data_IF_285077509255
#
_entry.id   IF_285077509255
#
_cell.length_a   1.000
_cell.length_b   1.000
_cell.length_c   1.000
_cell.angle_alpha   90.00
_cell.angle_beta   90.00
_cell.angle_gamma   90.00
#
_symmetry.space_group_name_H-M   'P 1'
#
loop_
_entity.id
_entity.type
_entity.pdbx_description
1 polymer ?
#
# COMPACT_ATOMS: atom_id res chain seq x y z
N UNK A 1 -39.83 -17.70 52.50
CA UNK A 1 -38.57 -18.62 51.60
C UNK A 1 -38.38 -18.68 49.83
N UNK A 2 -40.03 -18.72 49.48
CA UNK A 2 -40.31 -18.83 47.95
C UNK A 2 -40.21 -17.79 47.46
N UNK A 3 -40.62 -16.23 48.51
CA UNK A 3 -39.60 -14.66 47.93
C UNK A 3 -38.40 -14.69 47.79
N UNK A 4 -37.37 -15.00 48.53
CA UNK A 4 -36.35 -15.17 48.41
C UNK A 4 -35.50 -15.70 47.28
N UNK A 5 -35.97 -16.86 47.16
CA UNK A 5 -35.94 -17.78 45.56
C UNK A 5 -35.94 -16.27 44.47
N UNK A 6 -37.18 -16.16 44.49
CA UNK A 6 -37.59 -15.11 43.62
C UNK A 6 -36.35 -13.75 43.32
N UNK A 7 -36.36 -13.28 43.88
CA UNK A 7 -35.03 -12.09 44.59
C UNK A 7 -33.59 -12.81 43.89
N UNK A 8 -33.59 -13.86 44.82
CA UNK A 8 -32.21 -14.62 43.99
C UNK A 8 -32.22 -14.95 42.76
N UNK A 9 -33.13 -15.26 42.35
CA UNK A 9 -33.08 -15.53 40.60
C UNK A 9 -33.05 -14.57 39.79
N UNK A 10 -33.72 -13.21 40.22
CA UNK A 10 -34.04 -11.72 40.00
C UNK A 10 -32.50 -11.38 39.41
N UNK A 11 -31.77 -11.68 41.08
CA UNK A 11 -29.90 -10.70 40.89
C UNK A 11 -29.68 -11.44 40.24
N UNK A 12 -29.85 -13.30 39.83
CA UNK A 12 -29.17 -13.93 38.81
C UNK A 12 -28.88 -13.98 37.40
N UNK A 13 -30.42 -13.05 37.13
CA UNK A 13 -30.57 -12.50 35.87
C UNK A 13 -29.95 -11.06 35.37
N UNK A 14 -29.48 -10.32 36.21
CA UNK A 14 -28.57 -9.04 36.20
C UNK A 14 -27.58 -9.37 36.57
N UNK A 15 -27.01 -10.61 35.45
CA UNK A 15 -25.43 -10.30 34.53
C UNK A 15 -25.52 -9.05 34.37
N UNK A 16 -24.80 -8.26 34.93
CA UNK A 16 -23.80 -6.86 34.37
C UNK A 16 -23.22 -7.36 33.02
N UNK A 17 -23.24 -8.10 32.06
CA UNK A 17 -22.42 -7.94 31.06
C UNK A 17 -22.02 -6.41 31.03
N UNK A 18 -20.90 -6.14 31.20
CA UNK A 18 -20.30 -4.68 31.47
C UNK A 18 -20.25 -4.68 30.07
N UNK A 19 -21.20 -3.84 29.64
CA UNK A 19 -20.91 -2.86 28.39
C UNK A 19 -19.69 -2.81 27.56
N UNK A 20 -18.92 -3.19 26.80
CA UNK A 20 -18.26 -2.36 26.40
C UNK A 20 -18.49 -0.77 26.17
N UNK A 21 -17.13 0.22 26.60
CA UNK A 21 -17.30 1.55 26.24
C UNK A 21 -16.21 1.59 25.60
N UNK A 22 -15.37 1.93 24.59
CA UNK A 22 -14.16 1.98 23.63
C UNK A 22 -13.22 3.64 24.17
N UNK A 23 -14.03 4.64 25.20
CA UNK A 23 -13.53 5.84 25.59
C UNK A 23 -12.63 5.29 26.87
N UNK A 24 -13.09 3.95 27.50
CA UNK A 24 -12.59 3.55 28.60
C UNK A 24 -10.93 2.79 28.06
N UNK A 25 -10.65 3.02 26.84
CA UNK A 25 -9.85 2.10 26.37
C UNK A 25 -8.71 3.11 25.34
N UNK A 26 -7.77 3.41 26.27
CA UNK A 26 -6.62 4.40 25.09
C UNK A 26 -5.62 3.69 24.71
N UNK A 27 -5.68 2.50 23.91
CA UNK A 27 -4.85 1.99 23.14
C UNK A 27 -5.15 1.17 21.92
N UNK A 28 -4.33 0.26 21.13
CA UNK A 28 -4.69 -0.38 20.13
C UNK A 28 -5.28 -2.02 20.39
N UNK A 29 -6.23 -2.25 19.64
CA UNK A 29 -6.59 -3.82 19.87
C UNK A 29 -6.10 -4.34 18.89
N UNK A 30 -5.28 -5.20 19.14
CA UNK A 30 -4.21 -6.52 17.73
C UNK A 30 -5.01 -7.65 18.34
N UNK A 31 -4.40 -7.37 16.61
CA UNK A 31 -4.72 -9.36 16.40
C UNK A 31 -4.28 -9.84 16.93
N UNK A 32 -3.83 -11.24 17.42
CA UNK A 32 -3.75 -12.60 18.30
C UNK A 32 -4.15 -13.89 17.62
N UNK A 33 -3.32 -14.26 17.02
CA UNK A 33 -3.80 -15.57 16.52
C UNK A 33 -3.58 -16.93 17.44
N UNK A 34 -4.66 -18.07 17.40
CA UNK A 34 -4.68 -19.06 18.47
C UNK A 34 -3.60 -19.86 18.71
N UNK A 35 -2.74 -19.60 18.05
CA UNK A 35 -1.27 -20.11 18.98
C UNK A 35 -0.54 -18.91 19.17
N UNK A 36 -0.92 -17.51 19.47
CA UNK A 36 -0.43 -16.44 20.15
C UNK A 36 0.69 -15.89 18.87
N UNK A 37 0.38 -16.07 17.85
CA UNK A 37 1.29 -15.50 16.58
C UNK A 37 0.54 -14.20 16.58
N UNK A 38 1.77 -13.54 15.39
CA UNK A 38 0.81 -12.39 14.67
C UNK A 38 0.20 -12.46 13.73
N UNK A 39 -1.25 -11.85 13.67
CA UNK A 39 -1.85 -12.61 12.43
C UNK A 39 -1.69 -10.90 11.67
N UNK A 40 -1.76 -10.77 10.38
CA UNK A 40 -2.14 -10.00 9.12
C UNK A 40 -3.35 -8.85 9.13
N UNK A 41 -4.21 -9.46 10.33
CA UNK A 41 -5.60 -8.50 10.13
C UNK A 41 -4.93 -7.07 10.58
N UNK A 42 -6.22 -6.36 10.43
CA UNK A 42 -5.20 -4.75 11.15
C UNK A 42 -5.39 -4.85 12.58
N UNK A 43 -4.69 -4.14 13.24
CA UNK A 43 -5.18 -3.16 14.22
C UNK A 43 -5.87 -2.25 14.54
N UNK A 44 -6.95 -2.11 15.43
CA UNK A 44 -8.13 -1.33 15.71
C UNK A 44 -7.59 -0.65 16.44
N UNK A 45 -8.23 0.96 16.04
CA UNK A 45 -8.06 1.80 17.47
C UNK A 45 -9.47 2.50 17.38
N UNK A 46 -10.17 3.06 18.58
CA UNK A 46 -11.39 3.78 18.65
C UNK A 46 -10.78 4.92 19.06
N UNK A 47 -11.32 6.09 19.19
CA UNK A 47 -10.94 7.47 19.11
C UNK A 47 -11.87 8.25 18.73
N UNK A 48 -13.14 8.49 20.49
CA UNK A 48 -14.16 9.62 19.69
C UNK A 48 -15.14 9.15 19.12
N UNK A 49 -15.76 9.05 18.05
CA UNK A 49 -16.84 8.64 17.11
C UNK A 49 -16.06 7.81 16.04
N UNK A 50 -14.80 7.57 15.95
CA UNK A 50 -14.05 7.69 14.76
C UNK A 50 -13.46 5.82 15.24
N UNK A 51 -13.32 5.38 14.02
CA UNK A 51 -12.43 3.51 14.39
C UNK A 51 -11.45 4.15 13.43
N UNK A 52 -9.98 3.04 13.53
CA UNK A 52 -8.66 3.28 13.00
C UNK A 52 -8.79 1.82 12.10
N UNK A 53 -8.53 1.21 11.33
CA UNK A 53 -7.98 0.33 10.48
C UNK A 53 -6.51 -0.02 10.08
N UNK A 54 -5.51 -0.16 10.83
CA UNK A 54 -4.16 0.33 10.36
C UNK A 54 -3.46 -1.35 10.16
N UNK A 55 -2.81 -1.14 8.86
CA UNK A 55 -2.07 -2.21 8.26
C UNK A 55 -0.53 -2.56 8.84
N UNK A 56 0.24 -3.26 8.43
CA UNK A 56 1.68 -4.27 8.60
C UNK A 56 2.42 -2.91 8.94
N UNK A 57 2.10 -2.08 7.52
CA UNK A 57 3.27 -0.82 7.46
C UNK A 57 2.73 0.34 7.56
N UNK A 58 1.30 0.35 8.68
CA UNK A 58 0.81 1.51 9.05
C UNK A 58 0.05 2.58 7.92
N UNK A 59 -0.80 1.99 7.03
CA UNK A 59 -1.48 2.31 6.59
C UNK A 59 -3.21 2.54 7.22
N UNK A 60 -3.65 3.68 7.09
CA UNK A 60 -4.66 3.49 7.99
C UNK A 60 -6.05 3.67 7.51
N UNK A 61 -6.88 3.03 7.46
CA UNK A 61 -8.76 3.55 7.08
C UNK A 61 -9.19 3.92 7.99
N UNK A 62 -10.12 5.28 7.74
CA UNK A 62 -10.55 6.01 8.72
C UNK A 62 -12.03 5.57 8.42
N UNK A 63 -13.20 5.24 9.98
CA UNK A 63 -14.65 5.61 9.57
C UNK A 63 -15.09 5.90 11.29
N UNK A 64 -16.33 5.84 10.99
CA UNK A 64 -17.49 5.68 12.20
C UNK A 64 -17.53 4.80 12.92
N UNK A 65 -18.23 3.96 14.16
CA UNK A 65 -18.13 3.06 14.76
C UNK A 65 -19.89 3.05 15.51
N UNK A 66 -20.62 2.09 15.15
CA UNK A 66 -21.65 1.96 16.21
C UNK A 66 -21.10 0.39 16.60
N UNK A 67 -21.90 0.29 17.95
CA UNK A 67 -21.60 -0.32 18.78
C UNK A 67 -23.08 -0.76 19.36
N UNK A 68 -23.39 -2.46 19.69
CA UNK A 68 -24.51 -3.09 20.24
C UNK A 68 -24.05 -4.32 20.98
N UNK A 69 -25.04 -4.67 21.59
CA UNK A 69 -24.69 -5.79 22.54
C UNK A 69 -24.28 -7.13 21.79
N UNK A 70 -24.95 -7.20 20.51
CA UNK A 70 -23.89 -8.50 19.92
C UNK A 70 -23.42 -8.37 18.45
N UNK A 71 -23.09 -6.61 17.97
CA UNK A 71 -22.89 -6.64 17.23
C UNK A 71 -22.12 -5.03 17.13
N UNK A 72 -20.86 -4.53 15.99
CA UNK A 72 -20.01 -3.51 15.30
C UNK A 72 -20.36 -3.58 14.45
N UNK A 73 -20.35 -2.32 13.57
CA UNK A 73 -21.03 -1.82 12.56
C UNK A 73 -19.73 -0.80 12.30
N UNK A 74 -18.91 -0.65 11.08
CA UNK A 74 -18.00 0.38 10.78
C UNK A 74 -18.25 1.07 9.18
N UNK A 75 -18.69 2.33 9.65
CA UNK A 75 -18.88 3.32 8.52
C UNK A 75 -17.55 3.48 7.78
N UNK A 76 -16.75 3.09 6.80
CA UNK A 76 -15.77 3.34 6.84
C UNK A 76 -16.48 4.48 4.78
N UNK A 77 -16.08 5.01 4.41
CA UNK A 77 -15.56 6.11 3.60
C UNK A 77 -16.71 5.50 2.10
N UNK A 78 -16.42 4.29 1.59
CA UNK A 78 -16.72 3.39 0.64
C UNK A 78 -17.99 2.29 0.52
N UNK A 79 -17.83 2.08 2.06
CA UNK A 79 -18.05 0.38 2.67
C UNK A 79 -19.17 0.44 4.03
N UNK A 80 -19.65 -0.15 4.72
CA UNK A 80 -20.27 -0.20 5.50
C UNK A 80 -20.14 -1.98 6.23
N UNK A 81 -19.06 -1.98 7.06
CA UNK A 81 -18.58 -3.37 7.78
C UNK A 81 -19.87 -3.84 8.78
N UNK A 82 -20.34 -5.27 8.88
CA UNK A 82 -21.17 -5.33 9.78
C UNK A 82 -20.30 -6.79 10.20
N UNK A 83 -20.22 -6.52 11.64
CA UNK A 83 -19.67 -7.95 12.29
C UNK A 83 -20.23 -8.31 13.53
N UNK A 84 -19.96 -9.92 14.13
CA UNK A 84 -20.42 -10.27 15.25
C UNK A 84 -19.36 -9.42 16.23
N UNK A 85 -20.08 -9.03 17.16
CA UNK A 85 -19.11 -8.50 18.54
C UNK A 85 -19.43 -9.45 19.75
N UNK A 86 -18.18 -9.06 20.42
CA UNK A 86 -18.55 -9.86 21.96
C UNK A 86 -17.12 -9.31 22.90
N UNK A 87 -17.55 -8.83 24.33
CA UNK A 87 -16.36 -7.98 24.77
C UNK A 87 -16.59 -9.17 25.83
N UNK A 88 -14.97 -9.34 26.31
CA UNK A 88 -14.82 -9.91 27.83
C UNK A 88 -13.75 -8.89 28.69
N UNK A 89 -14.46 -8.66 29.65
CA UNK A 89 -13.57 -7.72 30.69
C UNK A 89 -12.54 -8.22 31.11
N UNK A 90 -12.16 -9.52 31.87
CA UNK A 90 -11.50 -9.94 32.79
C UNK A 90 -10.08 -10.05 31.94
N UNK A 91 -10.00 -10.22 30.65
CA UNK A 91 -9.04 -10.45 29.85
C UNK A 91 -8.50 -9.24 28.63
N UNK A 92 -9.44 -7.96 28.75
CA UNK A 92 -9.66 -6.97 27.93
C UNK A 92 -9.63 -7.39 26.92
N UNK A 93 -10.59 -8.46 26.05
CA UNK A 93 -10.47 -8.88 24.78
C UNK A 93 -12.19 -8.50 24.07
N UNK A 94 -11.16 -8.46 23.00
CA UNK A 94 -12.85 -8.19 22.08
C UNK A 94 -12.77 -9.22 21.01
N UNK A 95 -13.88 -9.77 20.66
CA UNK A 95 -13.91 -10.70 19.80
C UNK A 95 -15.39 -9.97 18.35
N UNK A 96 -14.26 -9.87 16.97
CA UNK A 96 -14.70 -9.72 16.01
C UNK A 96 -15.17 -10.58 15.15
N UNK A 97 -15.88 -11.33 14.16
CA UNK A 97 -16.29 -12.13 13.39
C UNK A 97 -15.57 -13.14 13.76
N UNK A 98 -15.22 -13.51 14.70
CA UNK A 98 -14.56 -14.75 15.42
C UNK A 98 -13.23 -14.54 15.25
N UNK A 99 -12.81 -13.35 15.35
CA UNK A 99 -11.39 -13.12 15.59
C UNK A 99 -11.14 -12.26 16.95
N UNK A 100 -10.12 -13.14 17.52
CA UNK A 100 -9.84 -12.31 18.71
C UNK A 100 -8.67 -11.05 19.11
N UNK A 101 -9.37 -10.08 19.47
CA UNK A 101 -8.37 -9.01 19.81
C UNK A 101 -8.16 -8.59 21.22
N UNK A 102 -7.14 -8.73 21.36
CA UNK A 102 -6.61 -7.91 22.99
C UNK A 102 -5.80 -6.64 22.95
N UNK A 103 -6.39 -6.20 24.08
CA UNK A 103 -5.95 -4.33 24.31
C UNK A 103 -4.56 -4.08 24.57
N UNK A 104 -3.64 -3.24 23.96
CA UNK A 104 -1.98 -2.99 24.67
C UNK A 104 -2.39 -1.57 24.24
N UNK A 105 -2.54 -1.11 25.72
CA UNK A 105 -2.25 0.43 25.98
C UNK A 105 -1.11 0.95 25.76
N UNK A 106 0.24 0.75 25.65
CA UNK A 106 1.49 1.47 25.49
C UNK A 106 1.42 1.42 23.57
N UNK A 107 1.00 0.43 23.00
CA UNK A 107 1.65 -0.03 21.67
C UNK A 107 0.32 0.89 20.71
N UNK A 108 1.65 2.09 20.04
CA UNK A 108 0.97 2.67 18.86
C UNK A 108 -0.20 3.55 19.07
N UNK A 109 -0.21 4.31 20.06
CA UNK A 109 -1.63 5.39 20.34
C UNK A 109 -1.14 6.26 20.05
N UNK A 110 -0.77 6.68 18.22
CA UNK A 110 -0.55 7.85 18.05
C UNK A 110 -1.58 8.74 17.99
N UNK A 111 -1.62 10.60 18.80
CA UNK A 111 -2.18 10.81 18.68
C UNK A 111 -2.42 11.52 17.49
N UNK A 112 -1.62 11.53 16.45
CA UNK A 112 -1.67 12.31 14.76
C UNK A 112 -1.25 11.20 14.00
N UNK A 113 -2.77 10.04 13.37
CA UNK A 113 -2.51 9.18 13.08
C UNK A 113 -2.75 10.04 11.51
N UNK A 114 -2.14 9.68 10.16
CA UNK A 114 -2.14 10.50 9.39
C UNK A 114 -3.28 9.42 8.27
N UNK A 115 -3.95 9.74 7.87
CA UNK A 115 -5.12 9.08 6.62
C UNK A 115 -5.36 9.66 5.42
N UNK A 116 -5.15 9.02 4.19
CA UNK A 116 -5.24 9.43 3.28
C UNK A 116 -6.22 8.55 2.58
N UNK A 117 -6.67 8.70 1.04
CA UNK A 117 -7.49 7.22 -0.02
C UNK A 117 -6.43 6.90 -0.30
N UNK A 118 -6.19 5.53 -0.88
CA UNK A 118 -5.61 4.93 -2.03
C UNK A 118 -6.21 5.64 -3.46
N UNK A 119 -5.43 5.79 -4.37
CA UNK A 119 -5.82 5.78 -6.04
C UNK A 119 -7.44 5.35 -6.04
N UNK A 120 -7.47 3.69 -5.63
CA UNK A 120 -8.88 3.20 -5.70
C UNK A 120 -8.71 2.34 -7.25
N UNK A 121 -7.93 1.70 -7.87
CA UNK A 121 -7.77 1.18 -8.99
C UNK A 121 -7.88 -0.19 -8.47
N UNK A 122 -8.93 -1.02 -9.19
CA UNK A 122 -9.24 -2.34 -8.87
C UNK A 122 -8.96 -3.76 -9.45
N UNK A 123 -8.02 -3.62 -10.63
CA UNK A 123 -7.53 -4.62 -11.23
C UNK A 123 -6.62 -4.75 -11.93
N UNK A 124 -5.55 -4.59 -10.88
CA UNK A 124 -4.38 -4.94 -11.20
C UNK A 124 -4.12 -6.05 -10.74
N UNK A 125 -4.41 -6.82 -9.71
CA UNK A 125 -3.95 -7.93 -9.10
C UNK A 125 -4.68 -8.07 -7.74
N UNK A 126 -4.63 -9.08 -6.53
CA UNK A 126 -5.34 -9.33 -5.27
C UNK A 126 -3.99 -9.64 -4.43
N UNK A 127 -3.90 -9.13 -3.38
CA UNK A 127 -3.02 -9.73 -2.09
C UNK A 127 -3.69 -9.17 -1.10
N UNK A 128 -2.77 -10.64 -0.36
CA UNK A 128 -3.73 -10.38 1.03
C UNK A 128 -2.65 -9.60 1.91
N UNK A 129 -3.01 -9.24 3.20
CA UNK A 129 -2.29 -8.64 3.77
C UNK A 129 -1.27 -9.49 4.73
N UNK A 130 -1.44 -10.89 4.88
CA UNK A 130 -0.53 -11.75 5.11
C UNK A 130 0.82 -11.42 4.47
N UNK A 131 0.68 -11.60 2.49
CA UNK A 131 1.64 -11.99 2.17
C UNK A 131 2.06 -10.60 1.77
N UNK A 132 1.77 -9.13 2.35
CA UNK A 132 3.01 -8.13 2.69
C UNK A 132 3.98 -8.23 3.50
N UNK A 133 4.00 -8.82 4.40
CA UNK A 133 4.98 -9.58 5.52
C UNK A 133 6.50 -9.81 4.54
N UNK A 134 6.31 -10.50 3.43
CA UNK A 134 7.37 -10.93 2.93
C UNK A 134 8.35 -10.08 2.03
N UNK A 135 7.62 -8.99 1.79
CA UNK A 135 8.20 -7.66 1.00
C UNK A 135 9.34 -6.64 1.91
N UNK A 136 9.79 -5.74 1.44
CA UNK A 136 10.77 -4.91 2.06
C UNK A 136 10.28 -3.48 2.22
N UNK A 137 9.28 -3.34 3.49
CA UNK A 137 8.90 -2.44 4.22
C UNK A 137 7.62 -1.66 3.28
N UNK A 138 7.29 -0.92 4.03
CA UNK A 138 5.84 0.03 3.17
C UNK A 138 6.37 1.44 3.20
N UNK A 139 5.92 1.97 2.09
CA UNK A 139 6.21 3.65 1.32
C UNK A 139 4.91 4.37 1.23
N UNK A 140 4.70 5.30 1.89
CA UNK A 140 3.57 5.60 1.70
C UNK A 140 3.33 7.36 0.49
N UNK A 141 3.00 7.36 -0.62
CA UNK A 141 2.78 8.09 -1.41
C UNK A 141 1.50 8.81 -1.26
N UNK A 142 1.54 10.31 -1.42
CA UNK A 142 0.48 11.00 -1.45
C UNK A 142 0.44 12.38 -1.25
N UNK A 143 -0.58 13.01 -1.82
CA UNK A 143 -0.61 14.45 -1.73
C UNK A 143 -0.93 14.95 -0.32
N UNK A 144 -0.48 15.91 0.21
CA UNK A 144 -0.94 16.73 1.47
C UNK A 144 -1.90 18.11 0.70
N UNK A 145 -2.94 18.63 1.36
CA UNK A 145 -3.47 19.28 1.47
C UNK A 145 -3.29 20.85 0.13
N UNK A 146 -1.88 21.12 0.02
CA UNK A 146 -1.24 21.80 -0.51
C UNK A 146 -1.00 21.20 -2.03
N UNK A 147 -1.19 19.97 -2.49
CA UNK A 147 -1.17 19.07 -3.85
C UNK A 147 0.80 19.10 -3.76
N UNK A 148 1.45 19.14 -2.62
CA UNK A 148 2.66 19.00 -2.91
C UNK A 148 3.09 17.49 -2.53
N UNK A 149 3.61 16.36 -2.83
CA UNK A 149 3.88 14.96 -3.07
C UNK A 149 4.39 14.76 -1.32
N UNK A 150 3.99 13.90 -0.95
CA UNK A 150 4.47 13.73 1.06
C UNK A 150 4.80 11.67 0.71
N UNK A 151 6.07 11.67 1.77
CA UNK A 151 6.57 10.16 1.81
C UNK A 151 5.93 9.84 3.39
N UNK A 152 5.18 8.87 3.70
CA UNK A 152 5.28 8.36 4.93
C UNK A 152 6.11 7.04 5.08
N UNK A 153 6.78 6.85 6.07
CA UNK A 153 7.66 5.85 5.99
C UNK A 153 7.52 5.58 7.59
N UNK A 154 6.74 4.93 7.95
CA UNK A 154 6.08 4.56 9.31
C UNK A 154 5.68 6.14 9.99
N UNK A 155 6.16 6.27 11.20
CA UNK A 155 5.93 7.15 11.55
C UNK A 155 6.51 8.48 11.23
N UNK A 156 7.48 8.83 9.99
CA UNK A 156 7.75 9.73 9.93
C UNK A 156 7.54 10.34 8.63
N UNK A 157 7.01 11.99 8.42
CA UNK A 157 6.39 12.34 7.29
C UNK A 157 7.36 13.43 6.41
N UNK A 158 7.27 13.45 5.25
CA UNK A 158 9.02 13.96 4.59
C UNK A 158 8.61 13.96 3.33
N UNK A 159 8.75 15.33 2.68
CA UNK A 159 9.49 15.55 1.16
C UNK A 159 10.14 15.21 0.67
N UNK A 160 11.06 14.90 1.43
CA UNK A 160 12.11 14.47 0.76
C UNK A 160 12.70 12.78 0.61
N UNK A 161 12.09 12.28 -1.02
CA UNK A 161 12.72 11.37 -1.27
C UNK A 161 13.72 10.62 -1.21
N UNK A 162 14.93 11.73 -0.83
CA UNK A 162 15.84 10.38 -0.12
C UNK A 162 15.93 10.39 1.06
N UNK A 163 15.16 9.93 1.74
CA UNK A 163 14.91 9.57 3.17
C UNK A 163 14.84 7.94 2.51
N UNK A 164 13.99 7.68 1.75
CA UNK A 164 14.00 5.99 1.19
C UNK A 164 15.06 5.19 1.16
N UNK A 165 16.20 6.06 0.64
CA UNK A 165 17.20 4.70 0.68
C UNK A 165 17.95 4.38 2.18
N UNK A 166 17.35 5.54 3.39
CA UNK A 166 17.54 5.38 4.87
C UNK A 166 16.57 4.57 5.78
N UNK A 167 15.46 4.11 4.96
CA UNK A 167 14.31 3.55 5.32
C UNK A 167 14.44 2.35 4.75
N UNK A 168 14.65 1.76 3.69
CA UNK A 168 15.16 0.19 3.16
C UNK A 168 16.18 -0.12 3.54
N UNK A 169 16.51 -1.57 4.30
CA UNK A 169 17.20 -1.82 4.93
C UNK A 169 17.99 -3.15 4.19
N UNK A 170 18.91 -3.51 3.99
CA UNK A 170 19.12 -5.17 3.26
C UNK A 170 18.74 -5.67 4.62
N UNK A 171 17.64 -6.43 4.92
CA UNK A 171 17.61 -7.49 5.74
C UNK A 171 16.50 -8.32 5.12
N UNK A 172 16.62 -9.52 5.72
CA UNK A 172 16.33 -10.79 5.14
C UNK A 172 15.01 -11.40 4.57
N UNK A 173 14.17 -10.32 4.37
CA UNK A 173 13.12 -10.39 3.60
C UNK A 173 13.29 -11.15 2.33
N UNK A 174 12.00 -12.64 2.24
CA UNK A 174 11.89 -13.34 1.50
C UNK A 174 11.90 -12.67 -0.17
N UNK A 175 11.08 -10.99 -0.61
CA UNK A 175 11.13 -10.22 -1.36
C UNK A 175 11.62 -9.63 -1.38
N UNK A 176 12.96 -9.05 -1.94
CA UNK A 176 13.50 -7.92 -1.47
C UNK A 176 12.80 -7.08 -2.82
N UNK A 177 11.35 -6.07 -2.25
CA UNK A 177 10.74 -5.70 -3.28
C UNK A 177 9.91 -4.58 -2.46
N UNK A 178 9.83 -3.37 -2.32
CA UNK A 178 9.79 -2.31 -1.97
C UNK A 178 7.99 -1.95 -2.34
N UNK A 179 6.59 -2.11 -0.40
CA UNK A 179 5.65 -2.06 -0.73
C UNK A 179 5.23 -0.49 -1.02
N UNK A 180 4.60 0.25 -2.33
CA UNK A 180 4.15 1.49 -2.10
C UNK A 180 2.84 1.84 -2.53
N UNK A 181 2.34 2.62 -1.54
CA UNK A 181 0.78 2.37 -1.31
C UNK A 181 0.65 3.93 -2.13
N UNK A 182 -0.06 3.66 -3.19
CA UNK A 182 -0.60 4.86 -3.85
C UNK A 182 -1.55 5.42 -3.50
N UNK A 183 -1.37 7.28 -3.27
CA UNK A 183 -2.45 7.78 -2.34
C UNK A 183 -3.44 8.49 -3.53
N UNK A 184 -4.00 8.94 -3.61
CA UNK A 184 -5.23 9.60 -4.52
C UNK A 184 -4.40 11.00 -5.60
N UNK A 185 -4.44 11.31 -6.52
CA UNK A 185 -3.95 12.29 -7.49
C UNK A 185 -2.62 12.33 -7.27
N UNK A 186 -2.19 11.06 -7.04
CA UNK A 186 -0.41 11.28 -8.11
C UNK A 186 -0.26 11.20 -9.65
N UNK A 187 0.84 11.89 -9.93
CA UNK A 187 1.17 11.94 -11.25
C UNK A 187 2.29 10.73 -10.86
N UNK A 188 2.82 9.99 -12.14
CA UNK A 188 3.51 9.04 -12.70
C UNK A 188 4.65 9.81 -12.32
N UNK A 189 5.13 11.04 -11.93
CA UNK A 189 6.81 11.64 -11.82
C UNK A 189 6.79 11.11 -10.32
N UNK A 190 5.80 11.36 -9.46
CA UNK A 190 5.60 10.70 -7.96
C UNK A 190 6.37 9.24 -7.54
N UNK A 191 5.73 8.45 -8.80
CA UNK A 191 6.44 7.26 -8.12
C UNK A 191 7.89 6.87 -8.81
N UNK A 192 8.51 7.46 -9.86
CA UNK A 192 9.31 7.75 -10.41
C UNK A 192 10.38 8.25 -9.38
N UNK A 193 9.82 9.28 -8.83
CA UNK A 193 10.79 9.89 -8.07
C UNK A 193 11.77 8.48 -7.19
N UNK A 194 10.28 7.73 -6.36
CA UNK A 194 10.70 6.73 -5.32
C UNK A 194 11.59 5.52 -6.48
N UNK A 195 11.81 5.25 -7.60
CA UNK A 195 12.16 4.60 -8.09
C UNK A 195 13.38 4.95 -8.71
N UNK A 196 13.92 6.20 -8.45
CA UNK A 196 15.79 6.54 -8.74
C UNK A 196 16.07 6.18 -7.28
N UNK A 197 15.03 6.31 -6.09
CA UNK A 197 15.84 5.83 -4.72
C UNK A 197 16.13 4.50 -4.62
N UNK A 198 14.76 3.75 -4.80
CA UNK A 198 15.26 2.31 -4.80
C UNK A 198 15.95 2.10 -5.83
N UNK A 199 16.31 2.27 -6.96
CA UNK A 199 17.55 1.99 -7.70
C UNK A 199 19.15 2.51 -7.10
N UNK A 200 19.44 3.62 -6.95
CA UNK A 200 20.37 3.67 -5.74
C UNK A 200 20.48 2.64 -4.88
N UNK A 201 19.98 1.86 -4.47
CA UNK A 201 20.06 0.46 -3.43
C UNK A 201 20.09 -0.61 -4.43
N UNK A 202 20.03 -0.53 -5.61
CA UNK A 202 20.02 -2.10 -6.54
C UNK A 202 18.00 -2.56 -6.65
N UNK A 203 17.23 -1.72 -5.71
CA UNK A 203 15.81 -2.38 -5.99
C UNK A 203 15.74 -2.23 -7.61
N UNK A 204 14.78 -3.33 -7.95
CA UNK A 204 14.18 -2.88 -9.84
C UNK A 204 12.62 -3.37 -9.89
N UNK A 205 12.23 -3.45 -8.62
CA UNK A 205 10.83 -3.97 -8.97
C UNK A 205 10.39 -3.00 -7.24
N UNK A 206 8.98 -2.39 -7.32
CA UNK A 206 8.12 -2.18 -6.61
C UNK A 206 6.35 -3.11 -6.57
N UNK A 207 6.20 -3.09 -5.58
CA UNK A 207 4.77 -3.57 -5.55
C UNK A 207 3.91 -2.27 -5.15
N UNK A 208 3.26 -2.23 -6.38
CA UNK A 208 2.24 -0.98 -5.77
C UNK A 208 1.14 -1.05 -5.62
N UNK A 209 0.71 -0.62 -4.23
CA UNK A 209 -0.87 -1.04 -3.72
C UNK A 209 -1.77 0.34 -3.81
N UNK A 210 -2.94 -0.06 -4.49
CA UNK A 210 -3.66 0.71 -5.31
C UNK A 210 -5.10 1.26 -4.26
N UNK A 211 -5.85 -0.24 -4.13
CA UNK A 211 -6.70 0.16 -3.18
C UNK A 211 -6.56 -0.84 -1.94
N UNK A 212 -7.27 -0.95 -0.73
CA UNK A 212 -7.56 -2.18 -0.10
C UNK A 212 -9.19 -2.46 -0.01
N UNK A 213 -9.13 -3.38 0.11
CA UNK A 213 -10.36 -3.54 0.74
C UNK A 213 -10.61 -4.30 1.86
N UNK A 214 -10.93 -3.84 3.36
CA UNK A 214 -10.99 -3.98 4.59
C UNK A 214 -12.47 -5.35 4.82
N UNK A 215 -13.30 -5.92 3.80
CA UNK A 215 -13.95 -6.87 3.83
C UNK A 215 -13.33 -7.91 4.08
N UNK A 216 -12.61 -8.51 3.15
CA UNK A 216 -12.17 -9.17 2.64
C UNK A 216 -10.42 -8.96 2.72
N UNK A 217 -9.92 -8.24 3.10
CA UNK A 217 -8.43 -7.98 3.96
C UNK A 217 -7.51 -8.01 2.69
N UNK A 218 -7.91 -7.97 1.60
CA UNK A 218 -7.03 -7.69 0.32
C UNK A 218 -6.72 -6.23 -0.28
N UNK A 219 -5.69 -6.13 -0.50
CA UNK A 219 -4.84 -5.33 -1.57
C UNK A 219 -5.65 -5.21 -3.06
N UNK A 220 -5.68 -4.22 -3.80
CA UNK A 220 -5.28 -4.06 -5.14
C UNK A 220 -3.98 -3.96 -5.36
N UNK A 221 -2.88 -4.67 -6.21
CA UNK A 221 -1.76 -4.07 -6.52
C UNK A 221 -0.98 -4.41 -7.95
N UNK A 222 0.05 -3.81 -8.03
CA UNK A 222 0.90 -4.01 -9.67
C UNK A 222 2.55 -3.97 -8.81
N UNK A 223 2.78 -5.01 -9.38
CA UNK A 223 4.26 -5.48 -9.33
C UNK A 223 4.95 -4.56 -10.44
N UNK A 224 5.61 -3.96 -10.44
CA UNK A 224 5.91 -2.66 -11.40
C UNK A 224 7.54 -3.15 -11.14
N UNK A 225 7.82 -3.70 -12.48
CA UNK A 225 9.49 -3.79 -12.81
C UNK A 225 10.26 -2.50 -13.32
N UNK A 226 10.51 -1.70 -13.26
CA UNK A 226 11.43 -1.05 -13.37
C UNK A 226 12.70 -1.20 -13.77
N UNK A 227 13.64 -0.50 -14.56
CA UNK A 227 14.79 -0.21 -15.20
C UNK A 227 15.70 1.37 -15.75
N UNK A 228 16.04 1.89 -15.09
CA UNK A 228 16.74 3.28 -15.03
C UNK A 228 17.77 3.22 -16.14
N UNK A 229 18.05 3.78 -17.25
CA UNK A 229 19.34 3.80 -17.91
C UNK A 229 20.06 4.91 -17.26
N UNK A 230 21.23 4.87 -17.17
CA UNK A 230 22.67 5.38 -16.69
C UNK A 230 22.30 7.16 -16.95
N UNK A 231 21.66 7.31 -18.42
CA UNK A 231 21.53 8.66 -18.57
C UNK A 231 20.82 9.47 -17.91
N UNK A 232 19.31 8.29 -17.28
CA UNK A 232 18.40 9.22 -16.52
C UNK A 232 18.87 8.85 -15.07
N UNK A 233 19.53 8.47 -14.33
CA UNK A 233 19.92 8.25 -13.44
C UNK A 233 21.34 10.04 -13.30
N UNK A 234 22.02 9.58 -14.23
CA UNK A 234 23.13 11.18 -13.95
C UNK A 234 22.16 12.51 -14.46
N UNK A 235 21.07 12.49 -14.72
CA UNK A 235 19.72 13.49 -14.88
C UNK A 235 19.57 13.88 -14.06
N UNK A 236 18.40 12.51 -12.99
CA UNK A 236 18.33 12.77 -11.88
C UNK A 236 18.98 13.28 -10.35
N UNK A 237 20.14 13.01 -10.63
CA UNK A 237 21.14 13.18 -9.39
C UNK A 237 21.82 14.40 -9.96
N UNK A 238 21.91 15.26 -10.49
CA UNK A 238 22.54 16.19 -12.04
C UNK A 238 24.17 15.50 -11.23
N UNK A 239 24.52 14.62 -11.29
CA UNK A 239 26.04 14.47 -11.21
C UNK A 239 26.40 13.53 -12.04
N UNK A 240 27.78 13.55 -12.23
CA UNK A 240 28.45 12.56 -13.71
C UNK A 240 29.26 11.17 -12.89
N UNK A 241 28.04 9.89 -13.03
CA UNK A 241 28.83 8.91 -12.51
C UNK A 241 30.38 8.71 -12.37
N UNK A 242 31.52 8.45 -11.77
CA UNK A 242 32.82 7.75 -12.62
C UNK A 242 32.35 6.48 -13.33
N UNK A 243 32.75 6.78 -14.71
CA UNK A 243 32.89 5.38 -15.17
C UNK A 243 33.12 3.73 -14.74
N UNK A 244 33.24 3.38 -14.14
CA UNK A 244 32.44 1.96 -13.44
C UNK A 244 31.22 1.47 -13.87
N UNK A 245 30.66 1.69 -14.66
CA UNK A 245 29.44 1.13 -14.87
C UNK A 245 29.33 -0.47 -15.56
N UNK A 246 28.37 -0.98 -15.25
CA UNK A 246 28.36 -2.35 -16.03
C UNK A 246 27.28 -1.82 -17.28
N UNK A 247 27.79 -2.43 -18.51
CA UNK A 247 27.49 -1.84 -20.05
C UNK A 247 26.55 -2.51 -19.99
N UNK A 248 25.30 -3.10 -19.33
CA UNK A 248 24.01 -3.49 -19.59
C UNK A 248 22.98 -2.49 -19.24
N UNK A 249 23.17 -1.23 -18.94
CA UNK A 249 22.58 -0.42 -18.83
C UNK A 249 22.63 1.33 -19.33
N UNK A 250 23.68 1.27 -20.29
CA UNK A 250 23.31 2.30 -21.37
C UNK A 250 22.36 2.41 -22.39
N UNK A 251 21.72 3.12 -22.77
CA UNK A 251 20.90 3.22 -23.52
C UNK A 251 21.22 3.15 -25.26
N UNK A 252 22.80 3.99 -25.65
CA UNK A 252 23.37 3.87 -26.41
C UNK A 252 23.50 2.23 -27.15
N UNK A 253 24.17 1.89 -26.23
CA UNK A 253 24.66 0.13 -26.51
C UNK A 253 23.03 -0.73 -26.81
N UNK A 254 22.25 -0.66 -26.02
CA UNK A 254 21.00 -1.00 -26.32
C UNK A 254 20.09 -1.10 -27.76
N UNK A 255 20.59 0.12 -28.11
CA UNK A 255 20.31 0.64 -29.74
C UNK A 255 20.77 0.35 -30.67
N UNK A 256 22.10 0.31 -30.41
CA UNK A 256 23.24 -0.53 -31.07
C UNK A 256 23.06 -1.66 -31.69
N UNK A 257 22.69 -2.70 -30.48
CA UNK A 257 22.62 -4.11 -29.87
C UNK A 257 21.21 -4.86 -30.91
N UNK A 258 20.25 -3.72 -30.58
CA UNK A 258 18.33 -4.42 -31.12
C UNK A 258 17.86 -3.52 -31.66
N UNK A 259 18.58 -2.13 -32.08
CA UNK A 259 17.72 -1.19 -32.96
C UNK A 259 16.40 -1.42 -33.12
N UNK A 260 15.68 -0.76 -32.04
CA UNK A 260 14.65 -1.08 -31.37
C UNK A 260 13.99 0.58 -31.90
N UNK A 261 12.61 -0.02 -32.12
CA UNK A 261 11.75 0.73 -32.68
C UNK A 261 11.22 1.88 -31.24
N UNK A 262 11.29 2.93 -31.34
CA UNK A 262 10.74 4.06 -30.07
C UNK A 262 9.47 4.61 -30.69
N UNK A 263 8.77 4.21 -29.59
CA UNK A 263 7.30 5.01 -29.29
C UNK A 263 6.83 5.71 -27.90
N UNK A 264 6.72 7.16 -28.64
CA UNK A 264 6.35 7.98 -27.12
C UNK A 264 5.10 7.75 -27.07
N UNK A 265 4.91 7.54 -25.23
CA UNK A 265 3.64 7.96 -24.89
C UNK A 265 3.28 9.12 -23.75
N UNK A 266 2.62 10.18 -24.44
CA UNK A 266 2.69 11.47 -23.55
C UNK A 266 1.19 11.54 -23.21
N UNK A 267 0.19 10.69 -23.24
CA UNK A 267 -1.10 10.91 -22.89
C UNK A 267 -1.82 9.74 -22.79
N UNK A 268 -3.19 9.48 -22.33
CA UNK A 268 -3.28 8.01 -22.64
C UNK A 268 -4.12 7.77 -24.08
N UNK A 269 -4.68 8.38 -24.95
CA UNK A 269 -4.84 7.81 -26.08
C UNK A 269 -3.15 7.55 -27.12
N UNK A 270 -1.73 7.94 -26.47
CA UNK A 270 -1.01 7.62 -26.90
C UNK A 270 -1.00 5.86 -26.90
N UNK A 271 -1.66 5.26 -25.65
CA UNK A 271 -1.09 3.80 -25.59
C UNK A 271 -2.27 2.89 -26.69
N UNK A 272 -2.86 3.48 -27.29
CA UNK A 272 -3.42 2.80 -28.65
C UNK A 272 -2.46 2.75 -29.65
N UNK A 273 -1.19 2.88 -29.55
CA UNK A 273 -0.15 3.11 -30.19
C UNK A 273 0.27 1.25 -29.90
N UNK A 274 0.11 1.07 -29.11
CA UNK A 274 0.25 -0.50 -28.07
C UNK A 274 -0.16 -1.53 -29.47
N UNK A 275 -0.89 -1.43 -30.09
CA UNK A 275 -2.09 -2.11 -30.43
C UNK A 275 -1.12 -2.56 -32.62
N UNK A 276 -0.48 -1.23 -32.65
CA UNK A 276 0.65 -1.44 -34.02
C UNK A 276 2.05 -2.43 -33.49
N UNK A 277 2.53 -2.94 -32.45
CA UNK A 277 3.44 -3.73 -32.07
C UNK A 277 3.41 -4.95 -32.73
N UNK A 278 4.59 -5.35 -33.65
CA UNK A 278 4.87 -6.39 -34.51
C UNK A 278 5.40 -7.01 -33.73
N UNK A 279 5.29 -8.53 -33.76
CA UNK A 279 6.18 -9.60 -32.95
C UNK A 279 7.25 -9.66 -33.51
N UNK A 280 8.41 -10.08 -32.73
CA UNK A 280 9.90 -10.58 -33.27
C UNK A 280 10.83 -9.57 -33.55
N UNK A 281 10.19 -8.27 -33.09
CA UNK A 281 10.61 -6.76 -32.84
C UNK A 281 10.97 -6.11 -31.49
N UNK A 282 12.50 -5.52 -31.06
CA UNK A 282 12.64 -4.47 -29.95
C UNK A 282 11.99 -3.63 -29.93
N UNK A 283 11.26 -2.78 -28.60
CA UNK A 283 11.16 -1.61 -28.79
C UNK A 283 11.05 -0.90 -27.60
N UNK A 284 11.35 0.44 -27.39
CA UNK A 284 11.63 1.45 -26.11
C UNK A 284 10.07 2.35 -26.26
N UNK A 285 9.56 1.99 -24.98
CA UNK A 285 8.32 3.22 -25.08
C UNK A 285 8.63 3.62 -23.74
N UNK A 286 8.88 5.01 -24.38
CA UNK A 286 9.38 6.58 -23.81
C UNK A 286 7.67 7.11 -23.33
N UNK A 287 8.10 7.19 -22.18
CA UNK A 287 7.09 7.41 -21.43
C UNK A 287 7.07 9.34 -20.91
N UNK A 288 5.94 9.68 -20.88
CA UNK A 288 5.94 11.30 -20.42
C UNK A 288 5.65 10.69 -18.74
N UNK A 289 6.70 11.45 -17.81
CA UNK A 289 5.97 11.64 -16.30
C UNK A 289 5.01 11.94 -15.85
N UNK A 290 4.88 13.11 -16.61
CA UNK A 290 3.39 13.66 -16.29
C UNK A 290 1.92 13.30 -16.30
N UNK A 291 2.08 11.81 -17.03
CA UNK A 291 0.87 11.49 -16.99
C UNK A 291 0.66 10.91 -15.81
N UNK A 292 -1.23 10.88 -16.02
CA UNK A 292 -1.57 10.70 -14.35
C UNK A 292 -1.20 8.69 -13.91
N UNK A 293 -0.99 8.72 -12.86
CA UNK A 293 -0.42 7.09 -12.62
C UNK A 293 -1.27 6.41 -12.67
N UNK A 294 -2.59 6.35 -12.68
CA UNK A 294 -3.90 5.59 -13.56
C UNK A 294 -3.94 4.71 -15.03
N UNK A 295 -2.60 5.95 -16.25
CA UNK A 295 -2.72 5.63 -17.19
C UNK A 295 -1.44 5.29 -17.50
N UNK A 296 -0.66 5.28 -16.43
CA UNK A 296 1.01 4.85 -16.62
C UNK A 296 0.17 3.41 -16.05
N UNK A 297 -0.55 2.71 -14.68
CA UNK A 297 -0.76 1.73 -14.45
C UNK A 297 -1.12 0.72 -15.50
N UNK A 298 -2.57 1.37 -16.26
CA UNK A 298 -3.10 0.83 -17.54
C UNK A 298 -1.98 0.28 -18.20
N UNK A 299 -0.96 1.43 -18.75
CA UNK A 299 0.18 1.37 -20.00
C UNK A 299 0.97 -0.13 -19.49
N UNK A 300 1.43 -0.02 -18.17
CA UNK A 300 2.24 -1.06 -17.63
C UNK A 300 1.74 -2.50 -17.97
N UNK A 301 0.29 -2.31 -17.41
CA UNK A 301 -0.61 -4.06 -17.81
C UNK A 301 -0.61 -4.37 -19.12
N UNK A 302 -0.63 -3.47 -19.74
CA UNK A 302 -1.15 -3.61 -21.05
C UNK A 302 0.68 -3.99 -22.13
N UNK A 303 1.49 -3.75 -21.60
CA UNK A 303 2.65 -3.99 -22.31
C UNK A 303 3.14 -5.62 -21.30
N UNK A 304 2.50 -5.84 -20.19
CA UNK A 304 3.20 -7.03 -19.60
C UNK A 304 1.82 -8.28 -20.19
N UNK A 305 0.57 -7.67 -20.97
CA UNK A 305 0.17 -8.52 -21.75
C UNK A 305 0.40 -8.88 -23.12
N UNK A 306 0.69 -7.97 -23.71
CA UNK A 306 1.49 -7.87 -25.01
C UNK A 306 2.93 -8.70 -24.66
N UNK A 307 3.59 -8.50 -24.09
CA UNK A 307 4.93 -9.28 -24.13
C UNK A 307 4.53 -10.83 -23.79
N UNK A 308 3.78 -11.00 -22.98
CA UNK A 308 3.40 -12.46 -22.29
C UNK A 308 2.64 -13.18 -23.81
N UNK A 309 1.72 -12.70 -24.52
CA UNK A 309 1.38 -12.93 -26.08
C UNK A 309 2.70 -13.20 -27.00
N UNK A 310 3.43 -12.11 -27.44
CA UNK A 310 4.18 -12.12 -28.70
C UNK A 310 5.45 -11.96 -27.85
N UNK A 311 6.34 -13.00 -28.96
CA UNK A 311 7.90 -12.95 -28.71
C UNK A 311 8.55 -11.65 -29.04
N UNK A 312 8.01 -10.50 -27.80
CA UNK A 312 8.28 -8.91 -28.40
C UNK A 312 8.87 -8.60 -27.35
N UNK A 313 10.24 -8.20 -27.29
CA UNK A 313 11.43 -7.43 -26.43
C UNK A 313 10.78 -5.86 -26.37
N UNK A 314 10.06 -5.70 -25.11
CA UNK A 314 9.98 -4.54 -25.07
C UNK A 314 10.25 -3.76 -23.75
N UNK A 315 11.25 -2.62 -23.88
CA UNK A 315 11.55 -2.08 -22.85
C UNK A 315 10.93 -0.41 -22.37
N UNK A 316 10.86 -0.20 -21.27
CA UNK A 316 10.08 1.27 -20.80
C UNK A 316 11.24 2.10 -20.57
N UNK A 317 10.96 3.23 -20.71
CA UNK A 317 12.08 4.45 -20.63
C UNK A 317 11.06 5.40 -19.51
N UNK A 318 11.48 6.57 -18.88
CA UNK A 318 11.07 7.63 -18.57
C UNK A 318 11.45 9.14 -19.31
N UNK A 319 11.12 9.78 -19.80
CA UNK A 319 11.33 10.79 -20.88
C UNK A 319 11.30 12.24 -19.50
N UNK A 320 12.64 12.63 -19.10
CA UNK A 320 12.75 13.26 -18.37
C UNK A 320 13.19 14.70 -18.82
N UNK A 321 13.18 14.86 -20.33
CA UNK A 321 12.80 16.34 -20.93
C UNK A 321 11.75 16.92 -21.09
N UNK A 322 10.47 16.39 -20.71
CA UNK A 322 9.06 16.84 -21.00
C UNK A 322 9.21 17.91 -20.07
N UNK A 323 9.56 18.95 -20.40
CA UNK A 323 9.42 20.19 -19.03
C UNK A 323 7.67 20.62 -18.62
#
# INVERSE_FOLDING_TARGET
>A
MKKLIYFLILLGTVSCKKEFNPENFKGVWMNIDKDGSFSSLPTIMFKNDSVYLEDIYTYVSKGKFKISKNRISYYLKNDTLNYNFSFNSNDSTIVINNYKYSFWEDYSYNENLITYDLIGIKKLGMITTDSLVRFDGGIHLFKNNSGITILKLNEEITSNFNEIHRFQFDIHFDIPVSVIYLGSNLETIDVINSYFELGSINRRAALLLTSYDPKTNLYNGFLDKFQLWDSQIEKYYDYKIPKQIPKSLSREEYFKKYSPSLIKINNKKDINKLNTLKPESSYVISINPKIQIENYLSLKKQLLDIGNKNDINIRTEFNLYFK
#
